data_IF_347392577830
#
_entry.id   IF_347392577830
#
_cell.length_a   1.000
_cell.length_b   1.000
_cell.length_c   1.000
_cell.angle_alpha   90.00
_cell.angle_beta   90.00
_cell.angle_gamma   90.00
#
_symmetry.space_group_name_H-M   'P 1'
#
loop_
_entity.id
_entity.type
_entity.pdbx_description
1 polymer ?
#
# COMPACT_ATOMS: atom_id res chain seq x y z
N UNK A 1 50.30 -0.17 -30.84
CA UNK A 1 50.51 -0.91 -29.88
C UNK A 1 48.84 -1.01 -29.31
N UNK A 2 48.65 -1.74 -29.16
CA UNK A 2 46.48 -2.21 -29.13
C UNK A 2 46.29 -1.69 -27.78
N UNK A 3 45.20 -1.30 -27.41
CA UNK A 3 44.21 -0.65 -26.01
C UNK A 3 43.71 -1.94 -25.56
N UNK A 4 44.19 -2.51 -24.71
CA UNK A 4 43.49 -3.40 -23.51
C UNK A 4 41.95 -2.97 -23.17
N UNK A 5 40.85 -3.46 -24.16
CA UNK A 5 39.49 -3.01 -23.13
C UNK A 5 39.10 -4.34 -22.20
N UNK A 6 39.12 -3.95 -20.50
CA UNK A 6 38.67 -5.09 -19.67
C UNK A 6 37.18 -5.07 -19.78
N UNK A 7 36.74 -6.07 -20.37
CA UNK A 7 35.22 -6.66 -20.61
C UNK A 7 34.34 -6.91 -19.24
N UNK A 8 33.67 -5.92 -18.84
CA UNK A 8 32.94 -6.24 -17.47
C UNK A 8 32.17 -7.23 -17.91
N UNK A 9 32.52 -8.63 -17.11
CA UNK A 9 31.63 -9.43 -16.70
C UNK A 9 30.16 -9.56 -16.63
N UNK A 10 29.30 -10.01 -17.12
CA UNK A 10 27.50 -9.99 -16.47
C UNK A 10 27.37 -10.20 -15.24
N UNK A 11 26.51 -9.81 -14.32
CA UNK A 11 26.06 -10.02 -13.32
C UNK A 11 25.78 -10.88 -13.41
N UNK A 12 25.05 -12.57 -12.37
CA UNK A 12 24.01 -12.95 -12.79
C UNK A 12 22.38 -12.55 -12.26
N UNK A 13 21.54 -12.94 -12.93
CA UNK A 13 19.89 -13.01 -13.28
C UNK A 13 19.84 -13.56 -11.60
N UNK A 14 18.75 -12.93 -11.26
CA UNK A 14 18.26 -12.66 -9.24
C UNK A 14 16.96 -13.56 -9.34
N UNK A 15 16.88 -14.18 -8.55
CA UNK A 15 15.39 -15.36 -8.83
C UNK A 15 15.04 -15.10 -7.40
N UNK A 16 13.34 -14.43 -7.52
CA UNK A 16 12.87 -14.20 -5.95
C UNK A 16 12.09 -15.68 -5.42
N UNK A 17 12.12 -16.21 -4.21
CA UNK A 17 11.89 -17.08 -3.74
C UNK A 17 9.96 -16.64 -2.67
N UNK A 18 9.14 -17.45 -2.95
CA UNK A 18 7.70 -17.28 -1.78
C UNK A 18 8.41 -18.32 -1.36
N UNK A 19 8.55 -18.12 0.35
CA UNK A 19 8.27 -19.61 1.53
C UNK A 19 7.00 -18.96 1.77
N UNK A 20 6.25 -20.56 1.69
CA UNK A 20 4.90 -20.86 2.66
C UNK A 20 5.62 -21.74 3.75
N UNK A 21 4.80 -21.52 5.07
CA UNK A 21 4.82 -23.13 6.06
C UNK A 21 3.93 -24.27 5.52
N UNK A 22 4.36 -25.29 5.17
CA UNK A 22 4.27 -26.55 5.55
C UNK A 22 2.57 -26.92 5.10
N UNK A 23 1.47 -28.25 4.47
CA UNK A 23 2.28 -29.08 4.06
C UNK A 23 1.84 -29.55 2.55
N UNK A 24 2.93 -30.14 1.83
CA UNK A 24 3.13 -30.33 0.27
C UNK A 24 3.74 -29.89 -0.62
N UNK A 25 4.59 -29.99 -1.10
CA UNK A 25 5.47 -29.77 -2.00
C UNK A 25 4.94 -29.48 -3.43
N UNK A 26 5.51 -27.81 -3.71
CA UNK A 26 6.04 -27.34 -4.93
C UNK A 26 5.97 -26.09 -4.76
N UNK A 27 7.66 -26.03 -4.78
CA UNK A 27 8.10 -24.62 -4.84
C UNK A 27 7.34 -23.47 -6.11
N UNK A 28 7.36 -22.71 -6.20
CA UNK A 28 6.75 -21.64 -7.49
C UNK A 28 8.01 -21.15 -7.99
N UNK A 29 9.14 -21.34 -8.55
CA UNK A 29 9.94 -20.35 -9.01
C UNK A 29 9.65 -19.40 -10.13
N UNK A 30 9.88 -18.18 -10.26
CA UNK A 30 9.93 -17.33 -11.36
C UNK A 30 11.06 -16.68 -11.98
N UNK A 31 11.45 -16.91 -12.68
CA UNK A 31 13.14 -16.33 -13.59
C UNK A 31 12.72 -15.20 -14.22
N UNK A 32 13.06 -13.94 -13.67
CA UNK A 32 13.30 -12.96 -15.29
C UNK A 32 14.65 -13.57 -16.01
N UNK A 33 13.91 -14.06 -17.27
CA UNK A 33 14.76 -13.96 -18.37
C UNK A 33 13.84 -13.05 -19.64
N UNK A 34 15.24 -12.33 -20.10
CA UNK A 34 15.34 -11.32 -21.27
C UNK A 34 14.03 -10.07 -21.05
N UNK A 35 14.39 -8.88 -20.99
CA UNK A 35 14.10 -7.57 -21.72
C UNK A 35 15.09 -6.80 -21.87
N UNK A 36 16.22 -6.66 -22.49
CA UNK A 36 17.45 -5.93 -22.81
C UNK A 36 16.79 -4.16 -22.92
N UNK A 37 18.17 -3.62 -22.25
CA UNK A 37 18.01 -2.04 -22.69
C UNK A 37 17.67 -1.63 -23.63
N UNK A 38 16.43 -0.98 -23.53
CA UNK A 38 15.77 -0.38 -24.76
C UNK A 38 14.54 0.01 -24.36
N UNK A 39 13.94 1.01 -23.45
CA UNK A 39 12.38 1.39 -23.42
C UNK A 39 12.22 2.38 -22.38
N UNK A 40 13.21 2.15 -21.68
CA UNK A 40 13.05 4.05 -20.20
C UNK A 40 12.67 4.88 -20.61
N UNK A 41 12.85 5.49 -22.34
CA UNK A 41 12.48 6.95 -21.86
C UNK A 41 11.49 7.27 -23.20
N UNK A 42 10.21 7.24 -23.34
CA UNK A 42 8.98 7.79 -23.75
C UNK A 42 8.00 7.70 -22.85
N UNK A 43 7.98 8.25 -21.99
CA UNK A 43 6.63 8.38 -21.14
C UNK A 43 6.48 9.80 -20.29
N UNK A 44 7.27 11.01 -20.85
CA UNK A 44 7.35 12.17 -20.14
C UNK A 44 7.19 13.35 -20.90
N UNK A 45 6.09 13.53 -21.47
CA UNK A 45 5.59 14.80 -22.19
C UNK A 45 4.00 14.38 -23.24
N UNK A 46 3.31 14.48 -22.03
CA UNK A 46 2.04 15.62 -22.82
C UNK A 46 0.78 16.06 -21.26
N UNK A 47 0.77 16.92 -20.30
CA UNK A 47 0.36 17.53 -19.79
C UNK A 47 -0.66 18.81 -20.88
N UNK A 48 -1.96 18.87 -20.91
CA UNK A 48 -2.66 19.91 -20.80
C UNK A 48 -3.65 20.11 -22.08
N UNK A 49 -5.03 20.38 -21.59
CA UNK A 49 -6.24 20.86 -22.44
C UNK A 49 -6.83 20.69 -23.49
N UNK A 50 -7.98 19.92 -23.43
CA UNK A 50 -9.06 20.49 -24.56
C UNK A 50 -10.50 20.56 -23.06
N UNK A 51 -11.32 21.60 -23.11
CA UNK A 51 -12.56 21.88 -21.67
C UNK A 51 -13.51 21.85 -23.00
N UNK A 52 -14.64 21.29 -22.92
CA UNK A 52 -15.78 22.20 -22.98
C UNK A 52 -17.06 21.05 -23.78
N UNK A 53 -18.25 20.81 -23.22
CA UNK A 53 -19.46 20.76 -23.46
C UNK A 53 -20.66 19.48 -24.51
N UNK A 54 -21.68 19.01 -23.57
CA UNK A 54 -22.96 18.52 -23.87
C UNK A 54 -23.19 17.57 -24.91
N UNK A 55 -23.92 16.91 -25.02
CA UNK A 55 -25.71 16.81 -24.31
C UNK A 55 -25.92 15.63 -24.05
N UNK A 56 -27.11 15.69 -22.96
CA UNK A 56 -28.06 14.44 -22.40
C UNK A 56 -27.80 13.15 -23.11
N UNK A 57 -28.26 12.27 -21.71
CA UNK A 57 -28.74 10.66 -21.87
C UNK A 57 -29.50 10.29 -20.10
N UNK A 58 -30.83 10.63 -20.12
CA UNK A 58 -31.28 10.13 -18.97
C UNK A 58 -31.12 8.61 -18.62
N UNK A 59 -30.26 8.57 -17.09
CA UNK A 59 -31.40 7.33 -16.29
C UNK A 59 -31.05 7.73 -15.16
N UNK A 60 -32.06 7.25 -14.15
CA UNK A 60 -32.86 7.69 -13.27
C UNK A 60 -31.55 7.40 -12.19
N UNK A 61 -30.70 8.94 -11.57
CA UNK A 61 -30.03 8.95 -10.53
C UNK A 61 -30.96 8.30 -9.29
N UNK A 62 -30.31 6.97 -8.87
CA UNK A 62 -30.96 6.99 -7.43
C UNK A 62 -30.07 7.56 -6.70
N UNK A 63 -30.82 8.52 -5.99
CA UNK A 63 -30.22 9.45 -5.17
C UNK A 63 -29.99 9.13 -3.54
N UNK A 64 -29.24 7.51 -4.13
CA UNK A 64 -28.32 7.70 -2.68
C UNK A 64 -28.07 8.93 -2.41
N UNK A 65 -28.17 9.74 -0.95
CA UNK A 65 -27.69 10.57 -0.97
C UNK A 65 -26.10 10.33 -0.46
N UNK A 66 -24.85 10.93 -0.84
CA UNK A 66 -23.58 10.83 -1.11
C UNK A 66 -23.23 11.11 0.73
N UNK A 67 -22.75 10.62 1.51
CA UNK A 67 -22.45 11.34 2.39
C UNK A 67 -21.48 11.85 2.99
N UNK A 68 -21.29 13.04 2.35
CA UNK A 68 -20.25 14.38 2.35
C UNK A 68 -19.76 14.62 3.96
N UNK A 69 -18.50 14.74 3.89
CA UNK A 69 -17.36 15.36 5.18
C UNK A 69 -16.89 16.91 4.57
N UNK A 70 -16.44 17.66 5.63
CA UNK A 70 -15.28 18.27 5.22
C UNK A 70 -14.14 18.11 6.14
N UNK A 71 -12.84 18.24 5.38
CA UNK A 71 -11.89 18.03 6.17
C UNK A 71 -11.33 19.27 5.33
N UNK A 72 -10.19 20.20 6.20
CA UNK A 72 -9.58 21.46 6.03
C UNK A 72 -9.82 22.07 4.86
N UNK A 73 -11.40 22.43 5.12
CA UNK A 73 -12.55 23.12 4.42
C UNK A 73 -12.62 22.60 2.64
N UNK A 74 -12.11 21.25 2.39
CA UNK A 74 -12.42 20.79 1.70
C UNK A 74 -13.35 19.60 1.32
N UNK A 75 -14.24 19.74 0.59
CA UNK A 75 -15.49 18.31 0.39
C UNK A 75 -15.22 17.21 -0.15
N UNK A 76 -15.22 16.40 1.08
CA UNK A 76 -14.71 14.89 0.43
C UNK A 76 -16.14 14.05 0.74
N UNK A 77 -16.43 13.19 -0.70
CA UNK A 77 -17.47 12.66 -0.60
C UNK A 77 -17.57 11.06 -0.29
N UNK A 78 -17.96 10.52 0.25
CA UNK A 78 -17.81 8.71 0.33
C UNK A 78 -18.41 8.49 -0.96
N UNK A 79 -18.10 7.22 -1.34
CA UNK A 79 -18.18 6.45 -2.50
C UNK A 79 -17.21 7.10 -3.52
N UNK A 80 -15.99 8.12 -3.15
CA UNK A 80 -15.05 8.30 -4.10
C UNK A 80 -13.57 7.58 -3.59
N UNK A 81 -12.76 7.61 -4.24
CA UNK A 81 -11.38 7.63 -3.87
C UNK A 81 -10.45 9.04 -3.21
N UNK A 82 -10.00 7.94 -1.63
CA UNK A 82 -9.16 9.55 -1.24
C UNK A 82 -8.29 9.32 -1.91
N UNK A 83 -7.65 10.80 -1.59
CA UNK A 83 -6.44 11.09 -2.00
C UNK A 83 -5.27 10.56 -1.21
N UNK A 84 -3.59 10.50 -1.45
CA UNK A 84 -2.66 10.25 -1.34
C UNK A 84 -2.71 11.15 0.09
N UNK A 85 -2.46 12.64 0.47
CA UNK A 85 -2.30 13.04 1.06
C UNK A 85 -2.86 13.38 2.31
N UNK A 86 -4.60 12.97 2.35
CA UNK A 86 -5.10 12.28 3.91
C UNK A 86 -4.67 11.11 4.35
N UNK A 87 -4.55 10.27 3.31
CA UNK A 87 -3.50 8.76 3.62
C UNK A 87 -2.63 9.20 4.09
N UNK A 88 -1.68 10.02 4.29
CA UNK A 88 -0.54 10.15 4.76
C UNK A 88 -0.76 10.87 5.92
N UNK A 89 -1.45 12.27 5.81
CA UNK A 89 -1.88 12.87 7.31
C UNK A 89 -2.34 11.70 8.24
N UNK A 90 -3.40 11.12 7.66
CA UNK A 90 -3.77 10.03 8.90
C UNK A 90 -2.97 9.20 9.19
N UNK A 91 -1.97 8.63 8.71
CA UNK A 91 -0.83 7.74 9.28
C UNK A 91 0.74 8.12 9.70
N UNK A 92 0.31 9.59 9.43
CA UNK A 92 1.21 10.13 10.28
C UNK A 92 0.81 10.85 11.89
N UNK A 93 -0.37 11.52 12.01
CA UNK A 93 -0.67 11.49 13.12
C UNK A 93 -1.19 10.26 13.66
N UNK A 94 -1.45 9.08 13.28
CA UNK A 94 -1.98 7.65 13.75
C UNK A 94 -0.28 7.53 14.36
N UNK A 95 0.84 7.37 13.83
CA UNK A 95 2.08 7.01 14.43
C UNK A 95 3.03 8.20 15.17
N UNK A 96 2.12 9.34 15.17
CA UNK A 96 2.47 10.64 16.42
C UNK A 96 1.84 10.08 17.36
N UNK A 97 0.67 9.80 17.54
CA UNK A 97 -0.14 9.11 18.76
C UNK A 97 0.63 7.78 19.71
N UNK A 98 0.82 7.52 18.61
CA UNK A 98 1.83 6.20 18.94
C UNK A 98 2.99 6.64 19.60
N UNK A 99 3.84 7.58 19.29
CA UNK A 99 5.19 7.99 19.71
C UNK A 99 6.11 7.62 18.70
N UNK A 100 5.58 7.22 17.50
CA UNK A 100 6.72 6.89 16.62
C UNK A 100 6.95 5.27 16.67
N UNK A 101 5.80 4.38 17.09
CA UNK A 101 6.16 3.03 17.30
C UNK A 101 6.74 2.47 16.19
N UNK A 102 6.39 2.75 14.79
CA UNK A 102 6.48 2.18 13.32
C UNK A 102 7.78 2.97 12.63
N UNK A 103 8.25 1.99 11.90
CA UNK A 103 9.65 3.35 11.05
C UNK A 103 8.72 2.87 9.77
N UNK A 104 7.20 2.88 9.66
CA UNK A 104 6.67 2.66 8.57
C UNK A 104 5.47 3.90 8.20
N UNK A 105 4.49 3.98 7.78
CA UNK A 105 3.68 5.06 7.52
C UNK A 105 4.09 6.56 7.15
N UNK A 106 5.16 6.54 6.24
CA UNK A 106 6.21 7.37 5.99
C UNK A 106 4.97 8.02 4.61
N UNK A 107 4.77 8.93 4.11
CA UNK A 107 4.12 9.21 2.58
C UNK A 107 4.81 8.44 2.01
N UNK A 108 3.63 8.50 0.90
CA UNK A 108 3.63 7.60 0.01
C UNK A 108 4.76 7.86 -1.26
N UNK A 109 4.81 9.52 -1.77
CA UNK A 109 5.75 9.97 -2.38
C UNK A 109 7.08 9.86 -1.80
N UNK A 110 7.74 8.93 -0.56
CA UNK A 110 8.68 8.71 0.20
C UNK A 110 9.26 7.44 -0.06
N UNK A 111 8.15 6.56 -0.44
CA UNK A 111 8.53 5.38 -1.13
C UNK A 111 9.53 5.31 -2.57
N UNK A 112 8.80 6.26 -2.97
CA UNK A 112 9.76 6.35 -4.47
C UNK A 112 11.35 7.13 -4.46
N UNK A 113 11.87 7.18 -2.92
CA UNK A 113 12.71 7.82 -2.82
C UNK A 113 13.91 6.72 -3.49
N UNK A 114 15.16 7.44 -3.81
CA UNK A 114 16.62 6.53 -3.41
C UNK A 114 16.64 5.58 -2.39
N UNK A 115 16.68 4.24 -2.41
CA UNK A 115 16.62 3.40 -1.22
C UNK A 115 17.84 3.83 -0.25
N UNK A 116 19.00 4.43 -0.62
CA UNK A 116 19.95 5.02 0.42
C UNK A 116 19.32 6.13 1.35
N UNK A 117 18.61 6.85 1.11
CA UNK A 117 17.21 7.30 1.84
C UNK A 117 16.18 7.08 3.02
N UNK A 118 15.98 5.50 1.87
CA UNK A 118 15.08 4.85 2.87
C UNK A 118 15.51 3.72 4.36
N UNK A 119 16.46 3.94 3.92
CA UNK A 119 17.11 2.88 4.92
C UNK A 119 17.41 3.73 6.31
N UNK A 120 17.46 4.98 5.87
CA UNK A 120 17.78 6.36 7.59
C UNK A 120 16.08 6.56 8.16
N UNK A 121 15.14 5.70 7.50
CA UNK A 121 14.14 6.18 7.62
C UNK A 121 13.36 4.79 8.61
N UNK A 122 13.46 3.43 7.33
CA UNK A 122 13.28 2.25 8.07
C UNK A 122 14.62 1.40 8.21
N UNK A 123 14.90 1.46 10.04
CA UNK A 123 16.40 1.23 10.05
C UNK A 123 15.72 -0.44 10.60
N UNK A 124 15.45 -0.66 10.37
CA UNK A 124 14.82 -2.46 11.07
C UNK A 124 14.96 -2.56 12.91
N UNK A 125 14.83 -1.57 13.69
CA UNK A 125 14.82 -1.31 14.81
C UNK A 125 13.16 -1.78 15.25
N UNK A 126 12.16 -1.56 14.53
CA UNK A 126 11.07 -0.77 14.89
C UNK A 126 9.82 -1.99 14.06
N UNK A 127 8.68 -2.40 13.81
CA UNK A 127 8.05 -2.89 13.48
C UNK A 127 7.72 -1.62 11.92
N UNK A 128 6.97 -2.30 10.76
CA UNK A 128 6.88 -1.68 9.75
C UNK A 128 5.37 -1.52 9.68
N UNK A 129 4.96 -0.99 9.38
CA UNK A 129 3.40 -0.96 8.12
C UNK A 129 3.35 0.29 7.64
N UNK A 130 3.24 -0.01 6.34
CA UNK A 130 3.03 0.92 5.27
C UNK A 130 2.07 0.64 4.46
N UNK A 131 1.11 2.10 3.71
CA UNK A 131 -0.03 1.95 2.84
C UNK A 131 1.39 1.68 1.58
N UNK A 132 0.91 1.35 0.53
CA UNK A 132 1.45 1.28 -0.40
C UNK A 132 0.65 1.66 -1.71
N UNK A 133 0.57 2.36 -2.60
CA UNK A 133 0.14 2.14 -3.93
C UNK A 133 0.30 1.29 -5.41
N UNK A 134 -0.16 0.45 -5.62
CA UNK A 134 -0.30 -0.36 -6.52
C UNK A 134 -0.50 0.58 -7.72
N UNK A 135 0.40 1.20 -8.40
CA UNK A 135 0.05 1.96 -9.92
C UNK A 135 -0.88 1.46 -10.75
N UNK A 136 -0.16 0.01 -10.90
CA UNK A 136 -1.10 -0.47 -12.31
C UNK A 136 -2.36 -1.02 -12.15
N UNK A 137 -3.34 -1.09 -10.84
CA UNK A 137 -4.57 -1.07 -10.13
C UNK A 137 -5.22 -0.29 -9.31
N UNK A 138 -4.16 0.81 -9.90
CA UNK A 138 -4.29 2.47 -9.09
C UNK A 138 -5.27 1.84 -7.78
N UNK A 139 -4.46 1.37 -6.88
CA UNK A 139 -5.12 0.38 -5.69
C UNK A 139 -4.15 0.46 -4.21
N UNK A 140 -4.83 0.55 -3.30
CA UNK A 140 -3.94 0.38 -2.10
C UNK A 140 -4.44 -0.57 -1.40
N UNK A 141 -2.73 -1.13 -0.87
CA UNK A 141 -2.60 -2.04 -0.41
C UNK A 141 -1.62 -1.79 1.14
N UNK A 142 -1.89 -2.69 2.47
CA UNK A 142 -1.06 -2.32 3.35
C UNK A 142 -0.17 -3.71 3.22
N UNK A 143 1.14 -2.95 3.98
CA UNK A 143 2.26 -4.22 4.02
C UNK A 143 2.77 -3.78 5.39
N UNK A 144 3.13 -4.95 5.95
CA UNK A 144 3.47 -4.71 7.40
C UNK A 144 4.99 -6.08 7.93
N UNK A 145 5.93 -5.62 8.57
CA UNK A 145 7.25 -6.24 8.90
C UNK A 145 6.67 -6.20 10.20
N UNK A 146 6.77 -7.36 11.13
CA UNK A 146 7.73 -7.47 12.48
C UNK A 146 9.13 -7.66 12.94
N UNK A 147 9.36 -7.75 14.00
CA UNK A 147 10.50 -8.02 14.16
C UNK A 147 11.08 -9.35 14.71
N UNK A 148 9.80 -10.51 14.60
CA UNK A 148 9.71 -11.43 14.97
C UNK A 148 10.28 -12.59 13.97
N UNK A 149 9.06 -12.20 12.32
CA UNK A 149 9.26 -13.38 11.39
C UNK A 149 10.10 -12.01 10.26
N UNK A 150 10.43 -12.37 9.65
CA UNK A 150 11.61 -12.07 8.52
C UNK A 150 10.34 -11.40 7.00
N UNK A 151 9.26 -11.65 7.37
CA UNK A 151 8.04 -12.14 6.08
C UNK A 151 7.63 -10.34 6.38
N UNK A 152 7.29 -9.96 4.90
CA UNK A 152 6.65 -8.83 4.94
C UNK A 152 4.80 -9.36 4.05
N UNK A 153 4.03 -8.99 5.22
CA UNK A 153 2.90 -9.47 5.26
C UNK A 153 2.27 -8.34 4.03
N UNK A 154 0.82 -8.79 3.32
CA UNK A 154 0.48 -7.84 2.15
C UNK A 154 -0.67 -7.86 2.61
N UNK A 155 -1.51 -7.50 3.00
CA UNK A 155 -3.29 -7.18 2.99
C UNK A 155 -3.58 -6.37 1.78
N UNK A 156 -4.30 -7.05 0.72
CA UNK A 156 -5.09 -6.62 -0.12
C UNK A 156 -6.17 -7.11 -0.51
N UNK A 157 -7.32 -6.36 -0.06
CA UNK A 157 -9.26 -6.29 -0.22
C UNK A 157 -9.12 -7.03 -1.38
N UNK A 158 -8.63 -7.09 -2.31
CA UNK A 158 -8.85 -7.95 -3.87
C UNK A 158 -8.07 -9.37 -4.02
N UNK A 159 -7.30 -9.09 -3.31
CA UNK A 159 -6.76 -10.75 -3.42
C UNK A 159 -7.15 -11.94 -2.45
N UNK A 160 -8.60 -11.90 -2.97
CA UNK A 160 -9.33 -12.78 -2.39
C UNK A 160 -9.09 -14.47 -2.52
N UNK A 161 -8.32 -14.38 -3.23
CA UNK A 161 -7.79 -16.13 -3.68
C UNK A 161 -6.49 -16.21 -3.82
N UNK A 162 -5.40 -17.62 -3.83
CA UNK A 162 -3.98 -17.84 -3.80
C UNK A 162 -3.89 -17.28 -5.10
N UNK A 163 -4.58 -17.88 -6.35
CA UNK A 163 -4.56 -16.91 -7.64
C UNK A 163 -4.23 -15.37 -7.74
N UNK A 164 -5.66 -14.82 -7.18
CA UNK A 164 -5.53 -13.21 -6.91
C UNK A 164 -4.06 -13.03 -6.21
N UNK A 165 -3.44 -13.51 -5.25
CA UNK A 165 -2.31 -12.77 -4.52
C UNK A 165 -1.28 -13.02 -5.56
N UNK A 166 -1.23 -13.87 -6.25
CA UNK A 166 -0.20 -13.93 -7.12
C UNK A 166 -0.14 -13.16 -8.30
N UNK A 167 -1.28 -12.85 -8.69
CA UNK A 167 -1.59 -11.58 -9.58
C UNK A 167 -1.36 -10.49 -8.91
N UNK A 168 -1.67 -9.86 -7.75
CA UNK A 168 -1.62 -8.74 -7.49
C UNK A 168 -0.40 -8.23 -7.72
N UNK A 169 0.76 -9.46 -7.11
CA UNK A 169 2.18 -8.81 -7.00
C UNK A 169 2.98 -8.67 -8.59
N UNK A 170 2.57 -7.49 -9.05
CA UNK A 170 3.18 -6.99 -10.16
C UNK A 170 4.54 -6.23 -9.58
N UNK A 171 5.10 -6.17 -11.15
CA UNK A 171 6.30 -5.27 -10.99
C UNK A 171 6.16 -3.85 -9.83
N UNK A 172 5.46 -3.26 -10.40
CA UNK A 172 5.77 -1.87 -9.30
C UNK A 172 5.99 -2.08 -7.79
N UNK A 173 4.46 -3.04 -7.51
CA UNK A 173 4.19 -3.25 -5.99
C UNK A 173 5.34 -3.65 -5.04
N UNK A 174 6.11 -4.63 -6.66
CA UNK A 174 7.01 -5.55 -5.64
C UNK A 174 8.66 -4.72 -5.65
N UNK A 175 8.71 -4.32 -6.26
CA UNK A 175 9.86 -2.93 -6.68
C UNK A 175 9.65 -2.07 -5.43
N UNK A 176 8.42 -1.66 -5.23
CA UNK A 176 8.40 -0.79 -3.74
C UNK A 176 8.46 -1.60 -2.86
N UNK A 177 8.11 -3.26 -2.54
CA UNK A 177 8.49 -3.70 -1.57
C UNK A 177 9.77 -3.66 -1.32
N UNK A 178 10.65 -4.26 -2.40
CA UNK A 178 12.51 -4.84 -2.45
C UNK A 178 13.06 -3.17 -2.19
N UNK A 179 12.33 -2.40 -2.40
CA UNK A 179 13.26 -0.66 -1.88
C UNK A 179 13.26 -0.70 -0.58
N UNK A 180 12.04 -1.23 -0.13
CA UNK A 180 11.87 -1.08 1.27
C UNK A 180 12.36 -1.85 2.25
N UNK A 181 12.82 -2.83 2.04
CA UNK A 181 12.83 -4.09 2.77
C UNK A 181 13.92 -4.73 2.35
N UNK A 182 14.53 -4.82 1.48
CA UNK A 182 15.79 -5.49 0.86
C UNK A 182 17.57 -4.96 1.59
N UNK A 183 17.58 -4.12 2.30
CA UNK A 183 18.56 -3.70 3.07
C UNK A 183 17.99 -4.28 4.59
N UNK A 184 17.11 -4.62 5.02
CA UNK A 184 16.61 -5.58 6.17
C UNK A 184 17.25 -7.16 6.03
N UNK A 185 16.61 -7.63 5.10
CA UNK A 185 16.98 -9.35 4.70
C UNK A 185 18.13 -9.13 3.79
N UNK A 186 19.45 -9.15 3.39
CA UNK A 186 20.50 -8.73 2.40
C UNK A 186 20.87 -10.10 1.84
N UNK A 187 20.49 -11.56 2.33
CA UNK A 187 21.54 -12.78 2.32
C UNK A 187 19.82 -13.14 1.34
N UNK A 188 18.73 -13.26 2.35
CA UNK A 188 17.70 -14.07 1.67
C UNK A 188 17.21 -13.12 0.64
N UNK A 189 16.97 -12.37 0.66
CA UNK A 189 15.60 -11.25 -0.38
C UNK A 189 14.78 -11.25 0.69
N UNK A 190 13.64 -10.62 0.07
CA UNK A 190 12.38 -10.02 1.03
C UNK A 190 11.86 -11.26 0.70
N UNK A 191 11.34 -12.10 2.17
CA UNK A 191 10.23 -12.88 1.93
C UNK A 191 8.73 -12.41 2.04
N UNK A 192 7.87 -12.45 0.61
CA UNK A 192 6.35 -11.77 0.66
C UNK A 192 5.59 -12.41 0.77
N UNK A 193 4.52 -12.90 1.72
CA UNK A 193 3.19 -13.30 2.00
C UNK A 193 1.73 -12.42 2.34
N UNK A 194 1.17 -13.35 1.04
CA UNK A 194 -0.36 -12.12 1.18
C UNK A 194 -1.28 -12.92 1.97
N UNK A 195 -2.17 -11.91 2.61
CA UNK A 195 -3.48 -12.29 3.53
C UNK A 195 -4.81 -12.33 2.71
N UNK A 196 -5.15 -13.86 2.84
CA UNK A 196 -6.31 -13.81 1.64
C UNK A 196 -7.54 -13.72 2.20
N UNK A 197 -7.75 -13.49 3.40
CA UNK A 197 -8.97 -14.10 4.33
C UNK A 197 -9.49 -12.41 4.80
N UNK A 198 -9.01 -12.04 3.85
CA UNK A 198 -9.41 -10.28 4.82
C UNK A 198 -11.17 -9.79 3.98
N UNK A 199 -11.88 -9.13 4.49
CA UNK A 199 -12.96 -8.99 3.94
C UNK A 199 -12.78 -7.79 2.23
N UNK A 200 -13.20 -9.36 1.39
CA UNK A 200 -13.45 -8.68 -0.04
C UNK A 200 -14.07 -6.74 -0.09
N UNK A 201 -13.36 -6.72 -1.14
CA UNK A 201 -13.69 -5.11 -2.11
C UNK A 201 -14.53 -5.91 -3.31
N UNK A 202 -15.70 -5.16 -3.82
CA UNK A 202 -16.54 -5.25 -4.80
C UNK A 202 -16.90 -4.29 -5.30
N UNK A 203 -16.39 -2.69 -4.92
CA UNK A 203 -16.43 -1.48 -5.45
C UNK A 203 -14.80 -1.48 -6.00
N UNK A 204 -15.02 -0.05 -6.58
CA UNK A 204 -13.38 0.60 -7.06
C UNK A 204 -13.04 1.59 -6.65
N UNK A 205 -13.21 1.91 -5.24
CA UNK A 205 -13.23 2.97 -4.23
C UNK A 205 -12.55 2.97 -3.08
N UNK A 206 -13.26 2.16 -2.38
CA UNK A 206 -13.12 1.39 -0.59
C UNK A 206 -11.82 1.17 -0.40
N UNK A 207 -10.69 1.09 -1.50
CA UNK A 207 -8.99 0.67 -1.04
C UNK A 207 -8.07 1.12 -0.04
N UNK A 208 -8.59 2.47 -0.45
CA UNK A 208 -8.26 3.53 0.87
C UNK A 208 -8.57 3.61 1.95
N UNK A 209 -10.12 3.47 2.46
CA UNK A 209 -10.39 3.09 3.72
C UNK A 209 -10.71 2.11 3.97
N UNK A 210 -10.12 0.73 3.41
CA UNK A 210 -10.07 -0.84 3.79
C UNK A 210 -8.62 -0.58 4.57
N UNK A 211 -7.79 -0.19 3.42
CA UNK A 211 -6.37 0.11 4.26
C UNK A 211 -5.88 1.30 5.38
N UNK A 212 -6.58 2.29 5.93
CA UNK A 212 -6.82 3.15 7.13
C UNK A 212 -7.23 2.35 8.18
N UNK A 213 -8.49 1.14 7.78
CA UNK A 213 -9.23 0.27 9.03
C UNK A 213 -7.80 -0.35 9.33
N UNK A 214 -7.70 -1.22 8.15
CA UNK A 214 -6.24 -2.48 8.53
C UNK A 214 -5.52 -1.79 9.19
N UNK A 215 -4.67 -0.50 8.99
CA UNK A 215 -3.48 0.01 9.33
C UNK A 215 -3.53 0.09 11.13
N UNK A 216 -4.99 0.49 11.21
CA UNK A 216 -5.82 1.17 12.38
C UNK A 216 -5.92 0.27 13.32
N UNK A 217 -6.54 -1.47 13.20
CA UNK A 217 -6.00 -2.68 13.44
C UNK A 217 -5.17 -3.21 13.97
N UNK A 218 -4.01 -3.22 13.01
CA UNK A 218 -2.61 -3.55 13.16
C UNK A 218 -1.50 -2.42 13.67
N UNK A 219 -2.02 -1.08 14.05
CA UNK A 219 -0.77 -0.03 14.88
C UNK A 219 -1.39 -0.29 16.02
N UNK A 220 -2.78 -0.99 17.12
CA UNK A 220 -2.79 -1.41 17.93
C UNK A 220 -3.29 -3.17 18.22
N UNK A 221 -1.87 -3.62 17.43
CA UNK A 221 -2.23 -5.19 17.46
C UNK A 221 -2.98 -6.21 17.28
N UNK A 222 -4.26 -5.59 16.84
CA UNK A 222 -5.81 -6.51 16.51
C UNK A 222 -5.31 -6.81 14.95
N UNK A 223 -6.07 -8.42 14.65
CA UNK A 223 -6.44 -8.59 13.59
C UNK A 223 -7.35 -8.04 12.55
N UNK A 224 -6.98 -7.66 11.57
CA UNK A 224 -8.52 -7.36 10.75
C UNK A 224 -9.27 -8.41 10.57
N UNK A 225 -9.09 -9.19 10.37
CA UNK A 225 -10.39 -9.92 9.95
C UNK A 225 -11.07 -10.42 10.76
N UNK A 226 -11.13 -10.17 12.08
CA UNK A 226 -11.79 -10.49 13.31
C UNK A 226 -13.08 -9.02 13.28
N UNK A 227 -13.00 -8.53 11.79
CA UNK A 227 -14.05 -7.24 12.09
C UNK A 227 -14.75 -7.10 10.75
N UNK A 228 -16.12 -6.67 10.48
CA UNK A 228 -16.80 -6.60 9.47
C UNK A 228 -16.74 -5.26 9.25
N UNK A 229 -16.31 -4.66 8.75
CA UNK A 229 -15.81 -3.26 8.31
C UNK A 229 -16.76 -2.51 7.64
N UNK A 230 -17.96 -1.78 8.01
CA UNK A 230 -18.80 -0.99 7.78
C UNK A 230 -18.32 0.42 7.27
N UNK A 231 -17.76 0.95 5.90
CA UNK A 231 -16.90 1.80 5.01
C UNK A 231 -17.61 3.20 5.49
N UNK A 232 -19.06 3.53 5.67
CA UNK A 232 -19.38 4.60 5.81
C UNK A 232 -19.08 5.14 7.15
N UNK A 233 -19.23 4.05 8.09
CA UNK A 233 -18.38 4.47 9.81
C UNK A 233 -16.97 4.60 9.59
N UNK A 234 -16.24 3.81 8.98
CA UNK A 234 -14.39 3.98 8.39
C UNK A 234 -14.67 5.13 7.84
N UNK A 235 -15.14 5.52 7.08
CA UNK A 235 -15.06 7.13 6.27
C UNK A 235 -15.36 8.18 7.69
N UNK A 236 -16.71 8.15 7.99
CA UNK A 236 -16.70 9.19 9.27
C UNK A 236 -15.73 9.64 10.10
N UNK A 237 -15.02 8.22 10.55
CA UNK A 237 -13.96 8.24 11.93
C UNK A 237 -12.53 8.47 11.12
N UNK A 238 -12.47 8.43 10.13
CA UNK A 238 -11.14 8.88 9.13
C UNK A 238 -11.13 10.35 9.03
N UNK A 239 -12.55 11.11 8.43
CA UNK A 239 -12.87 12.42 8.58
C UNK A 239 -12.52 12.92 9.77
N UNK A 240 -13.09 12.60 11.21
CA UNK A 240 -13.12 13.40 12.40
C UNK A 240 -11.80 13.37 12.84
N UNK A 241 -10.83 12.47 12.22
CA UNK A 241 -9.55 12.50 12.98
C UNK A 241 -8.69 13.63 11.69
N UNK A 242 -8.92 13.52 11.07
CA UNK A 242 -8.42 14.44 10.18
C UNK A 242 -8.35 15.73 10.43
N UNK A 243 -9.72 16.20 11.20
CA UNK A 243 -10.10 17.52 11.41
C UNK A 243 -9.43 18.43 13.14
N UNK A 244 -9.14 16.92 13.27
CA UNK A 244 -8.69 16.79 15.22
C UNK A 244 -6.95 17.25 14.94
N UNK A 245 -6.52 18.11 15.88
CA UNK A 245 -5.23 18.91 15.01
C UNK A 245 -3.92 17.98 15.41
N UNK A 246 -3.96 17.35 16.95
CA UNK A 246 -3.43 16.67 17.41
C UNK A 246 -4.31 15.43 18.44
N UNK A 247 -5.13 14.21 17.57
CA UNK A 247 -5.53 13.25 18.03
C UNK A 247 -4.64 12.28 18.93
N UNK A 248 -4.86 12.27 20.15
CA UNK A 248 -4.47 11.10 21.30
C UNK A 248 -4.56 9.82 20.52
N UNK A 249 -3.86 8.89 21.84
CA UNK A 249 -4.16 7.44 21.15
C UNK A 249 -5.43 6.74 21.65
N UNK A 250 -6.41 6.87 22.20
CA UNK A 250 -7.63 6.90 22.98
C UNK A 250 -8.79 7.32 21.70
N UNK A 251 -8.56 8.24 21.19
CA UNK A 251 -9.25 8.54 20.11
C UNK A 251 -8.88 7.88 18.38
N UNK A 252 -7.70 7.36 18.48
CA UNK A 252 -7.75 6.28 17.45
C UNK A 252 -8.27 5.08 18.14
N UNK A 253 -7.97 4.43 19.15
CA UNK A 253 -8.82 3.15 19.59
C UNK A 253 -10.24 3.17 19.85
N UNK A 254 -10.88 4.16 19.85
CA UNK A 254 -12.66 4.11 19.54
C UNK A 254 -12.78 3.89 18.05
N UNK A 255 -12.04 3.95 16.98
CA UNK A 255 -12.40 3.07 15.68
C UNK A 255 -12.77 1.95 16.00
N UNK A 256 -12.77 0.96 17.06
CA UNK A 256 -12.91 -0.41 17.64
C UNK A 256 -14.66 -0.55 17.69
N UNK A 257 -14.88 0.28 18.43
CA UNK A 257 -16.02 0.47 18.40
C UNK A 257 -17.10 0.73 17.16
N UNK A 258 -16.50 1.52 16.82
CA UNK A 258 -17.59 2.36 15.52
C UNK A 258 -16.99 1.68 14.16
N UNK A 259 -16.33 0.73 13.86
CA UNK A 259 -16.08 -0.23 12.50
C UNK A 259 -17.15 -1.24 12.03
N UNK A 260 -17.57 -1.66 13.39
CA UNK A 260 -18.90 -2.40 13.07
C UNK A 260 -20.40 -1.43 13.24
#
# INVERSE_FOLDING_TARGET
SVSDVGTCQSLPSQIFTCVSPADDNSSITASLTSLTQEDSQKEYENVKQKDEIRIAGGTEKSSISRTKRRVHNEEINYGERIADDLINEYCDKLNTALRNRFDGMLAIQYIALDPQNLDRLITGRKPILQILLDQKREHYVLVERTLVDDTVIVFDSLATSRKKAKDALNRGLAEQIFNMFNHLSPIDGVKVRYEIAIEKQDDMWSCGLRTVAYITCRAFDSDPQCYIFNMEKVFKYFCNLLNEQNPDVEEFRYAFERFG
#
